data_IF_783269395661
#
_entry.id   IF_783269395661
#
_cell.length_a   1.000
_cell.length_b   1.000
_cell.length_c   1.000
_cell.angle_alpha   90.00
_cell.angle_beta   90.00
_cell.angle_gamma   90.00
#
_symmetry.space_group_name_H-M   'P 1'
#
loop_
_entity.id
_entity.type
_entity.pdbx_description
1 polymer ?
#
# COMPACT_ATOMS: atom_id res chain seq x y z
N UNK A 1 -8.32 -49.99 5.90
CA UNK A 1 -7.25 -49.91 6.09
C UNK A 1 -5.89 -49.40 5.60
N UNK A 2 -6.02 -48.15 4.61
CA UNK A 2 -6.39 -47.13 4.42
C UNK A 2 -4.54 -46.68 4.46
N UNK A 3 -4.33 -46.07 3.55
CA UNK A 3 -3.80 -44.76 2.77
C UNK A 3 -1.85 -45.02 3.09
N UNK A 4 -1.22 -45.66 2.92
CA UNK A 4 0.35 -44.87 2.64
C UNK A 4 0.65 -44.94 1.35
N UNK A 5 0.43 -44.45 0.31
CA UNK A 5 1.06 -44.13 -1.15
C UNK A 5 1.08 -42.86 -1.78
N UNK A 6 2.13 -42.25 -0.79
CA UNK A 6 2.65 -40.74 -1.06
C UNK A 6 3.51 -41.27 -1.91
N UNK A 7 3.29 -41.27 -3.46
CA UNK A 7 4.29 -41.70 -4.17
C UNK A 7 4.92 -40.64 -4.66
N UNK A 8 5.78 -40.31 -4.01
CA UNK A 8 6.80 -39.25 -4.42
C UNK A 8 8.26 -39.30 -5.55
N UNK A 9 7.08 -39.55 -6.29
CA UNK A 9 7.82 -38.93 -7.93
C UNK A 9 8.11 -37.49 -8.02
N UNK A 10 9.51 -37.25 -7.78
CA UNK A 10 9.84 -36.00 -7.63
C UNK A 10 10.51 -35.81 -9.39
N UNK A 11 9.43 -35.13 -9.96
CA UNK A 11 9.42 -34.57 -11.10
C UNK A 11 10.25 -32.95 -10.95
N UNK A 12 10.83 -32.89 -12.29
CA UNK A 12 11.70 -30.93 -12.19
C UNK A 12 10.43 -30.29 -12.18
N UNK A 13 9.29 -30.61 -12.74
CA UNK A 13 8.75 -29.63 -12.94
C UNK A 13 7.69 -29.30 -11.86
N UNK A 14 7.67 -30.16 -11.13
CA UNK A 14 7.01 -30.15 -9.57
C UNK A 14 7.84 -29.22 -8.66
N UNK A 15 9.07 -28.96 -8.95
CA UNK A 15 10.33 -27.61 -8.56
C UNK A 15 10.31 -26.42 -8.92
N UNK A 16 9.68 -26.43 -10.11
CA UNK A 16 9.56 -25.20 -10.91
C UNK A 16 8.67 -24.01 -11.05
N UNK A 17 8.83 -23.23 -10.56
CA UNK A 17 7.66 -22.08 -10.84
C UNK A 17 6.57 -22.23 -11.94
N UNK A 18 4.88 -22.38 -11.36
CA UNK A 18 4.21 -22.31 -12.58
C UNK A 18 4.35 -21.20 -13.61
N UNK A 19 4.80 -21.06 -14.66
CA UNK A 19 5.01 -19.80 -16.29
C UNK A 19 4.45 -20.78 -17.22
N UNK A 20 3.46 -20.12 -17.66
CA UNK A 20 2.87 -20.18 -19.28
C UNK A 20 3.65 -19.57 -20.11
N UNK A 21 5.03 -19.64 -20.39
CA UNK A 21 5.43 -19.66 -21.73
C UNK A 21 7.55 -19.55 -21.50
N UNK A 22 8.27 -19.19 -22.12
CA UNK A 22 9.46 -19.48 -22.36
C UNK A 22 10.23 -18.56 -20.76
N UNK A 23 11.08 -19.05 -20.64
CA UNK A 23 11.79 -18.49 -19.52
C UNK A 23 12.67 -16.98 -20.98
N UNK A 24 12.36 -16.06 -20.06
CA UNK A 24 12.90 -14.74 -20.40
C UNK A 24 14.16 -14.73 -19.12
N UNK A 25 15.37 -14.69 -19.46
CA UNK A 25 15.93 -13.99 -17.77
C UNK A 25 15.39 -13.56 -17.01
N UNK A 26 14.71 -13.55 -16.30
CA UNK A 26 13.86 -13.19 -14.93
C UNK A 26 15.02 -12.09 -14.20
N UNK A 27 15.19 -10.93 -14.56
CA UNK A 27 15.29 -9.99 -13.32
C UNK A 27 14.13 -9.96 -12.78
N UNK A 28 14.84 -10.65 -11.45
CA UNK A 28 13.33 -10.53 -10.25
C UNK A 28 13.38 -9.46 -9.50
N UNK A 29 13.81 -8.12 -10.18
CA UNK A 29 13.02 -6.77 -9.62
C UNK A 29 11.92 -6.14 -10.53
N UNK A 30 10.80 -6.64 -10.24
CA UNK A 30 9.75 -5.78 -11.24
C UNK A 30 9.38 -4.96 -10.00
N UNK A 31 9.82 -3.25 -10.76
CA UNK A 31 9.10 -2.71 -9.41
C UNK A 31 8.09 -2.50 -8.97
N UNK A 32 8.03 -2.22 -7.57
CA UNK A 32 6.87 -2.10 -6.80
C UNK A 32 6.57 -0.63 -6.94
N UNK A 33 4.97 -0.66 -7.73
CA UNK A 33 4.20 0.99 -7.90
C UNK A 33 4.60 1.36 -6.56
N UNK A 34 5.08 2.81 -6.76
CA UNK A 34 4.55 4.19 -5.95
C UNK A 34 3.65 3.93 -4.43
N UNK A 35 2.46 3.93 -5.54
CA UNK A 35 1.53 4.48 -4.30
C UNK A 35 1.59 3.43 -3.07
N UNK A 36 1.68 1.90 -3.29
CA UNK A 36 2.01 1.43 -2.16
C UNK A 36 3.43 1.51 -1.09
N UNK A 37 3.84 1.87 -1.35
CA UNK A 37 4.72 2.51 -0.33
C UNK A 37 4.57 3.84 0.31
N UNK A 38 4.04 4.96 -0.95
CA UNK A 38 3.32 5.84 0.07
C UNK A 38 1.99 5.45 0.76
N UNK A 39 1.21 4.24 0.89
CA UNK A 39 0.39 3.63 2.11
C UNK A 39 1.33 3.70 3.25
N UNK A 40 2.41 3.13 3.24
CA UNK A 40 3.38 2.38 4.39
C UNK A 40 3.74 3.55 4.86
N UNK A 41 4.30 4.52 4.08
CA UNK A 41 4.52 5.86 4.60
C UNK A 41 3.62 7.02 5.66
N UNK A 42 2.36 6.72 4.91
CA UNK A 42 1.07 7.47 5.36
C UNK A 42 0.89 7.01 7.42
N UNK A 43 0.55 5.49 6.93
CA UNK A 43 0.39 4.80 7.96
C UNK A 43 1.25 4.92 9.22
N UNK A 44 2.64 5.64 9.25
CA UNK A 44 3.67 5.28 10.19
C UNK A 44 3.39 6.91 11.22
N UNK A 45 3.34 8.18 10.61
CA UNK A 45 2.64 9.11 11.60
C UNK A 45 1.18 9.49 11.91
N UNK A 46 -0.21 8.37 11.52
CA UNK A 46 -1.13 7.99 12.01
C UNK A 46 -1.22 7.35 13.29
N UNK A 47 -0.54 6.05 13.08
CA UNK A 47 -0.10 5.41 14.24
C UNK A 47 0.54 5.54 15.25
N UNK A 48 1.68 6.74 14.94
CA UNK A 48 2.33 7.20 15.80
C UNK A 48 1.42 8.30 16.72
N UNK A 49 0.18 8.75 15.89
CA UNK A 49 -0.84 9.68 16.79
C UNK A 49 -1.63 9.34 17.40
N UNK A 50 -2.17 7.78 16.84
CA UNK A 50 -2.83 7.10 17.81
C UNK A 50 -2.15 6.43 19.10
N UNK A 51 -1.12 6.05 18.85
CA UNK A 51 -0.12 6.18 20.00
C UNK A 51 0.06 7.30 21.38
N UNK A 52 0.32 8.39 20.58
CA UNK A 52 0.15 9.61 21.31
C UNK A 52 -1.46 10.17 22.58
N UNK A 53 -2.32 9.56 21.57
CA UNK A 53 -3.23 9.92 21.73
C UNK A 53 -3.52 8.84 23.66
N UNK A 54 -3.28 7.76 23.35
CA UNK A 54 -3.55 6.52 24.73
C UNK A 54 -2.78 7.34 25.89
N UNK A 55 -1.47 7.82 26.19
CA UNK A 55 -1.26 8.85 27.44
C UNK A 55 -1.97 9.53 27.34
N UNK A 56 -2.58 10.57 26.52
CA UNK A 56 -3.02 11.83 26.69
C UNK A 56 -4.60 11.34 27.38
N UNK A 57 -5.18 10.28 27.03
CA UNK A 57 -6.00 9.61 27.47
C UNK A 57 -6.61 8.98 29.21
N UNK A 58 -5.31 8.79 29.42
CA UNK A 58 -4.88 7.67 30.39
C UNK A 58 -5.01 8.79 31.45
N UNK A 59 -4.14 9.98 30.95
CA UNK A 59 -3.78 11.35 31.77
C UNK A 59 -4.76 12.71 31.79
N UNK A 60 -6.14 12.39 31.19
CA UNK A 60 -6.85 13.44 30.68
C UNK A 60 -7.30 14.12 32.11
N UNK A 61 -7.72 13.54 33.36
CA UNK A 61 -8.11 14.67 34.32
C UNK A 61 -7.20 15.06 35.01
N UNK A 62 -5.88 14.58 34.85
CA UNK A 62 -5.13 15.52 35.50
C UNK A 62 -4.11 16.85 34.83
N UNK A 63 -4.22 16.65 33.39
CA UNK A 63 -3.98 17.56 32.37
C UNK A 63 -5.30 18.66 32.01
N UNK A 64 -6.26 18.43 32.57
CA UNK A 64 -7.24 19.75 31.75
C UNK A 64 -7.44 20.43 31.07
N UNK A 65 -7.74 21.10 30.48
CA UNK A 65 -7.94 22.08 29.57
C UNK A 65 -6.31 22.28 28.63
N UNK A 66 -5.30 22.76 29.68
CA UNK A 66 -3.95 23.16 28.49
C UNK A 66 -3.58 21.59 27.58
N UNK A 67 -3.74 20.12 28.25
CA UNK A 67 -3.56 19.12 27.75
C UNK A 67 -4.53 18.89 26.35
N UNK A 68 -5.52 19.46 26.35
CA UNK A 68 -6.59 19.07 25.66
C UNK A 68 -6.24 20.41 24.06
N UNK A 69 -5.76 21.62 24.32
CA UNK A 69 -5.45 22.27 23.19
C UNK A 69 -4.12 21.84 22.66
N UNK A 70 -3.17 21.54 23.44
CA UNK A 70 -1.60 20.82 22.58
C UNK A 70 -2.11 19.49 21.99
N UNK A 71 -3.71 18.56 22.22
CA UNK A 71 -3.87 17.38 21.46
C UNK A 71 -4.42 18.19 20.38
N UNK A 72 -5.17 19.33 20.26
CA UNK A 72 -6.06 19.37 19.40
C UNK A 72 -5.23 19.75 18.04
N UNK A 73 -4.16 20.89 18.81
CA UNK A 73 -2.76 21.31 17.77
C UNK A 73 -2.06 20.05 17.21
N UNK A 74 -1.59 18.86 17.69
CA UNK A 74 -0.99 18.04 17.43
C UNK A 74 -1.80 17.23 16.37
N UNK A 75 -3.36 17.04 16.54
CA UNK A 75 -4.21 16.56 15.42
C UNK A 75 -4.32 17.57 13.95
N UNK A 76 -4.30 18.94 14.55
CA UNK A 76 -4.41 19.55 13.07
C UNK A 76 -3.24 20.29 12.60
N UNK A 77 -2.19 19.41 12.90
CA UNK A 77 -1.01 19.69 12.12
C UNK A 77 -0.96 18.19 11.37
N UNK A 78 -1.58 17.21 11.67
CA UNK A 78 -1.39 15.84 11.21
C UNK A 78 -2.20 15.92 9.94
N UNK A 79 -3.44 16.54 10.33
CA UNK A 79 -4.79 16.36 9.23
C UNK A 79 -4.42 17.66 7.95
N UNK A 80 -3.77 18.49 8.12
CA UNK A 80 -2.90 19.16 7.30
C UNK A 80 -2.09 18.78 6.30
N UNK A 81 -1.51 18.17 7.05
CA UNK A 81 -0.38 17.16 6.45
C UNK A 81 -0.61 15.90 5.38
N UNK A 82 -2.08 15.27 6.22
CA UNK A 82 -2.42 14.16 5.22
C UNK A 82 -3.29 14.79 4.29
N UNK A 83 -4.24 16.18 4.37
CA UNK A 83 -4.80 16.63 2.72
C UNK A 83 -3.94 17.00 2.01
N UNK A 84 -2.75 17.31 1.77
CA UNK A 84 -2.07 17.83 1.62
C UNK A 84 -1.55 16.68 0.48
N UNK A 85 -1.18 15.60 1.07
CA UNK A 85 -1.11 14.09 0.38
C UNK A 85 -2.19 13.70 -0.42
N UNK A 86 -2.87 13.57 0.02
CA UNK A 86 -4.44 13.70 -0.54
C UNK A 86 -4.78 14.16 -1.98
N UNK A 87 -4.66 15.51 -1.75
CA UNK A 87 -4.93 16.26 -3.05
C UNK A 87 -3.63 16.46 -4.13
N UNK A 88 -2.94 15.75 -3.73
CA UNK A 88 -1.36 15.38 -4.28
C UNK A 88 -2.01 13.90 -5.50
N UNK A 89 -3.01 13.39 -5.50
CA UNK A 89 -3.59 12.03 -6.07
C UNK A 89 -2.72 11.26 -6.03
N UNK A 90 -1.64 11.16 -4.99
CA UNK A 90 -0.54 10.10 -4.81
C UNK A 90 -1.19 8.50 -5.08
N UNK A 91 -2.47 8.57 -4.41
CA UNK A 91 -2.65 7.25 -4.08
C UNK A 91 -3.71 6.47 -4.91
N UNK A 92 -3.53 7.25 -6.41
CA UNK A 92 -4.48 7.07 -7.94
C UNK A 92 -3.60 5.92 -7.85
N UNK A 93 -4.32 4.55 -7.94
CA UNK A 93 -3.79 3.55 -8.47
C UNK A 93 -4.39 3.04 -9.90
N UNK A 94 -4.99 3.90 -10.36
CA UNK A 94 -5.63 3.68 -11.83
C UNK A 94 -4.82 4.53 -13.20
N UNK A 95 -3.73 5.07 -12.79
CA UNK A 95 -2.60 4.99 -14.52
C UNK A 95 -2.16 4.19 -15.13
N UNK A 96 -2.66 2.60 -14.59
CA UNK A 96 -2.03 2.20 -16.36
C UNK A 96 -2.74 1.49 -16.94
N UNK A 97 -3.70 2.51 -17.12
CA UNK A 97 -4.35 2.45 -18.83
C UNK A 97 -3.51 2.92 -19.64
N UNK A 98 -3.10 2.68 -20.51
CA UNK A 98 -2.56 3.23 -21.61
C UNK A 98 -3.75 3.93 -22.36
N UNK A 99 -3.47 5.24 -22.62
CA UNK A 99 -5.03 6.51 -23.01
C UNK A 99 -4.97 5.91 -24.70
N UNK A 100 -5.68 4.92 -25.12
CA UNK A 100 -5.66 4.27 -25.97
C UNK A 100 -5.79 5.28 -26.89
N UNK A 101 -4.24 5.26 -27.97
CA UNK A 101 -3.90 6.35 -29.07
C UNK A 101 -5.23 5.99 -30.22
N UNK A 102 -6.38 6.31 -30.47
CA UNK A 102 -6.90 6.54 -31.46
C UNK A 102 -7.86 7.37 -31.97
N UNK A 103 -7.47 8.41 -32.39
CA UNK A 103 -8.24 9.67 -32.96
C UNK A 103 -7.68 9.56 -34.37
N UNK A 104 -7.73 8.61 -35.20
CA UNK A 104 -6.60 8.45 -36.75
C UNK A 104 -7.16 7.41 -37.64
N UNK A 105 -8.91 7.47 -36.96
CA UNK A 105 -9.63 6.22 -37.59
C UNK A 105 -11.06 6.74 -38.14
N UNK A 106 -10.97 8.17 -38.41
CA UNK A 106 -12.00 8.85 -39.03
C UNK A 106 -11.75 9.85 -40.23
N UNK A 107 -10.77 9.89 -41.09
CA UNK A 107 -10.27 10.16 -42.16
C UNK A 107 -10.56 8.64 -43.20
N UNK A 108 -10.88 7.71 -42.91
CA UNK A 108 -10.59 6.39 -43.75
C UNK A 108 -11.49 6.08 -44.15
N UNK A 109 -12.78 6.36 -43.87
CA UNK A 109 -14.53 5.40 -43.65
C UNK A 109 -15.19 6.99 -43.41
#
# INVERSE_FOLDING_TARGET
MDENVGNSLDYLEKSNPFECGFDSFRQSTNPVPIPFILIALLFLPFDLEVSSMLPYIVSSYSTGLYGLIFFIIFLLILVIGFTFELNSKAISLFRFLPKSINKSLTIYL
#
